data_IF_542999321549
#
_entry.id   IF_542999321549
#
_cell.length_a   1.000
_cell.length_b   1.000
_cell.length_c   1.000
_cell.angle_alpha   90.00
_cell.angle_beta   90.00
_cell.angle_gamma   90.00
#
_symmetry.space_group_name_H-M   'P 1'
#
loop_
_entity.id
_entity.type
_entity.pdbx_description
1 polymer ?
#
# COMPACT_ATOMS: atom_id res chain seq x y z
N UNK A 1 -29.31 -21.46 7.37
CA UNK A 1 -28.34 -21.00 8.19
C UNK A 1 -27.56 -20.23 7.26
N UNK A 2 -26.99 -20.71 6.32
CA UNK A 2 -25.49 -20.35 5.67
C UNK A 2 -25.86 -18.99 5.16
N UNK A 3 -26.77 -18.88 4.36
CA UNK A 3 -27.24 -17.46 3.53
C UNK A 3 -27.72 -16.33 4.60
N UNK A 4 -28.12 -16.50 5.70
CA UNK A 4 -28.48 -15.51 6.44
C UNK A 4 -26.97 -14.74 7.50
N UNK A 5 -26.00 -16.04 7.46
CA UNK A 5 -24.81 -15.47 7.96
C UNK A 5 -24.00 -15.09 7.05
N UNK A 6 -23.87 -15.19 5.74
CA UNK A 6 -22.91 -14.71 4.35
C UNK A 6 -23.62 -13.07 4.35
N UNK A 7 -25.22 -12.74 4.39
CA UNK A 7 -25.53 -11.66 4.52
C UNK A 7 -25.25 -10.84 5.10
N UNK A 8 -25.45 -11.61 6.87
CA UNK A 8 -24.98 -10.66 7.46
C UNK A 8 -23.16 -10.17 7.82
N UNK A 9 -22.33 -10.98 7.12
CA UNK A 9 -20.81 -10.51 6.76
C UNK A 9 -20.67 -9.82 5.59
N UNK A 10 -21.88 -9.85 4.81
CA UNK A 10 -21.41 -8.73 3.43
C UNK A 10 -21.91 -7.32 4.47
N UNK A 11 -22.43 -7.06 4.76
CA UNK A 11 -23.03 -5.89 5.39
C UNK A 11 -22.64 -5.58 6.31
N UNK A 12 -21.78 -6.52 7.32
CA UNK A 12 -20.74 -5.84 7.76
C UNK A 12 -19.15 -5.46 7.22
N UNK A 13 -18.97 -5.61 5.98
CA UNK A 13 -17.64 -5.21 5.29
C UNK A 13 -18.61 -4.05 4.25
N UNK A 14 -19.59 -4.48 3.45
CA UNK A 14 -20.26 -2.74 3.25
C UNK A 14 -20.44 -1.58 4.31
N UNK A 15 -20.33 -2.09 5.57
CA UNK A 15 -20.36 -0.72 6.71
C UNK A 15 -19.10 -0.24 7.03
N UNK A 16 -17.90 -1.00 6.77
CA UNK A 16 -16.91 -0.99 7.22
C UNK A 16 -16.06 -0.29 6.34
N UNK A 17 -16.25 -0.65 5.16
CA UNK A 17 -15.87 -0.07 3.79
C UNK A 17 -16.07 1.50 3.83
N UNK A 18 -17.28 1.45 3.91
CA UNK A 18 -17.90 2.65 4.25
C UNK A 18 -17.58 3.72 5.58
N UNK A 19 -17.24 3.42 6.20
CA UNK A 19 -16.53 4.70 7.01
C UNK A 19 -16.02 6.02 6.95
N UNK A 20 -16.27 6.66 7.46
CA UNK A 20 -15.59 8.26 6.64
C UNK A 20 -15.55 8.46 5.24
N UNK A 21 -17.12 7.90 4.76
CA UNK A 21 -17.86 7.98 3.57
C UNK A 21 -16.78 7.63 2.44
N UNK A 22 -16.50 6.30 3.02
CA UNK A 22 -15.25 5.80 1.98
C UNK A 22 -14.21 5.73 1.74
N UNK A 23 -13.63 7.02 2.46
CA UNK A 23 -12.14 7.29 2.35
C UNK A 23 -10.90 6.40 2.91
N UNK A 24 -10.42 5.74 1.68
CA UNK A 24 -9.28 4.83 2.13
C UNK A 24 -9.95 3.53 3.27
N UNK A 25 -11.32 3.35 2.53
CA UNK A 25 -12.16 1.86 2.43
C UNK A 25 -11.20 0.60 2.14
N UNK A 26 -10.76 0.72 1.46
CA UNK A 26 -9.82 -0.68 1.66
C UNK A 26 -8.99 -1.06 2.98
N UNK A 27 -8.73 0.20 3.49
CA UNK A 27 -7.93 0.05 5.44
C UNK A 27 -8.51 -0.15 6.22
N UNK A 28 -10.11 0.40 6.14
CA UNK A 28 -11.14 0.18 6.94
C UNK A 28 -10.88 -1.66 8.10
N UNK A 29 -10.95 -1.28 9.05
CA UNK A 29 -11.22 -2.91 9.94
C UNK A 29 -11.72 -2.69 11.29
N UNK A 30 -12.32 -3.40 11.90
CA UNK A 30 -13.21 -3.04 13.11
C UNK A 30 -11.96 -4.02 14.18
N UNK A 31 -11.31 -5.01 13.98
CA UNK A 31 -10.67 -5.39 15.05
C UNK A 31 -8.68 -6.08 14.13
N UNK A 32 -8.38 -7.33 14.93
CA UNK A 32 -7.23 -7.21 14.32
C UNK A 32 -7.46 -8.79 13.02
N UNK A 33 -8.46 -9.19 13.53
CA UNK A 33 -9.00 -10.34 11.98
C UNK A 33 -9.21 -9.80 10.62
N UNK A 34 -10.08 -8.67 10.87
CA UNK A 34 -9.99 -7.65 9.77
C UNK A 34 -8.75 -7.23 9.38
N UNK A 35 -8.02 -7.30 10.10
CA UNK A 35 -6.68 -6.02 9.54
C UNK A 35 -5.86 -7.23 8.75
N UNK A 36 -5.72 -8.26 9.81
CA UNK A 36 -5.42 -9.54 8.59
C UNK A 36 -5.33 -9.88 7.50
N UNK A 37 -6.84 -9.68 7.06
CA UNK A 37 -7.67 -9.63 6.11
C UNK A 37 -7.74 -8.97 5.11
N UNK A 38 -7.24 -7.72 5.78
CA UNK A 38 -7.24 -6.78 4.61
C UNK A 38 -5.40 -6.49 3.73
N UNK A 39 -4.48 -7.18 5.07
CA UNK A 39 -3.15 -7.32 4.62
C UNK A 39 -2.61 -8.09 3.54
N UNK A 40 -3.79 -9.32 3.98
CA UNK A 40 -3.44 -10.77 3.26
C UNK A 40 -3.90 -10.44 1.69
N UNK A 41 -5.10 -9.48 2.04
CA UNK A 41 -5.74 -9.03 0.38
C UNK A 41 -4.74 -8.04 -0.18
N UNK A 42 -4.14 -7.19 0.15
CA UNK A 42 -2.99 -6.14 -0.30
C UNK A 42 -1.92 -7.23 -1.11
N UNK A 43 -1.39 -8.16 0.00
CA UNK A 43 0.30 -8.46 -0.22
C UNK A 43 -0.34 -9.64 -1.94
N UNK A 44 -1.76 -10.10 -1.51
CA UNK A 44 -1.79 -10.63 -2.98
C UNK A 44 -2.26 -10.28 -3.93
N UNK A 45 -2.47 -8.99 -3.88
CA UNK A 45 -2.77 -8.18 -4.95
C UNK A 45 -1.43 -7.53 -5.49
N UNK A 46 -0.46 -7.31 -4.60
CA UNK A 46 0.77 -6.78 -5.39
C UNK A 46 1.13 -7.54 -5.56
N UNK A 47 1.20 -9.29 -5.32
CA UNK A 47 1.90 -10.22 -5.80
C UNK A 47 1.36 -10.21 -7.53
N UNK A 48 -0.18 -10.44 -7.62
CA UNK A 48 -0.61 -10.40 -8.90
C UNK A 48 -0.56 -9.35 -9.95
N UNK A 49 -0.08 -7.95 -8.91
CA UNK A 49 0.18 -6.55 -10.25
C UNK A 49 1.90 -6.47 -10.49
N UNK A 50 2.26 -7.42 -9.75
CA UNK A 50 3.73 -7.44 -9.76
C UNK A 50 4.41 -8.60 -11.39
N UNK A 51 2.89 -9.20 -11.29
CA UNK A 51 3.08 -10.22 -12.57
C UNK A 51 2.90 -9.81 -13.33
N UNK A 52 1.56 -8.96 -13.24
CA UNK A 52 0.99 -8.09 -14.45
C UNK A 52 1.97 -6.91 -15.48
N UNK A 53 2.58 -6.18 -14.49
CA UNK A 53 3.16 -4.99 -14.66
C UNK A 53 4.66 -5.03 -15.00
N UNK A 54 5.20 -5.49 -14.46
CA UNK A 54 6.49 -6.64 -14.21
C UNK A 54 7.24 -7.74 -14.47
N UNK A 55 6.06 -8.61 -15.25
CA UNK A 55 6.42 -9.90 -15.17
C UNK A 55 7.16 -10.76 -14.12
N UNK A 56 7.29 -10.22 -12.98
CA UNK A 56 8.10 -11.04 -11.78
C UNK A 56 7.35 -11.82 -11.36
N UNK A 57 7.47 -13.38 -11.40
CA UNK A 57 6.81 -13.90 -10.32
C UNK A 57 6.81 -14.06 -9.09
N UNK A 58 6.05 -14.15 -8.44
CA UNK A 58 6.02 -14.41 -6.75
C UNK A 58 5.39 -15.62 -6.10
N UNK A 59 6.19 -16.38 -5.44
CA UNK A 59 5.72 -16.99 -4.26
C UNK A 59 4.29 -16.90 -3.64
N UNK A 60 3.60 -18.03 -2.66
CA UNK A 60 2.05 -17.52 -2.32
C UNK A 60 2.99 -16.85 -1.00
N UNK A 61 2.80 -15.52 -0.42
CA UNK A 61 2.76 -14.87 0.66
C UNK A 61 3.03 -15.55 2.07
N UNK A 62 4.05 -15.43 2.62
CA UNK A 62 3.79 -16.32 4.21
C UNK A 62 4.00 -14.75 5.26
N UNK A 63 2.63 -15.33 6.06
CA UNK A 63 2.51 -13.74 7.02
C UNK A 63 3.33 -14.13 8.27
N UNK A 64 4.02 -13.18 8.89
CA UNK A 64 4.84 -13.32 9.73
C UNK A 64 4.22 -13.15 11.18
N UNK A 65 3.98 -13.79 12.45
CA UNK A 65 3.52 -13.79 13.53
C UNK A 65 3.95 -12.74 14.39
N UNK A 66 5.42 -12.61 13.80
CA UNK A 66 6.07 -11.90 15.25
C UNK A 66 7.08 -10.64 14.58
N UNK A 67 5.97 -9.77 13.86
CA UNK A 67 6.33 -8.38 12.79
C UNK A 67 7.15 -7.82 14.10
N UNK A 68 8.53 -6.80 13.02
CA UNK A 68 8.84 -7.11 11.67
C UNK A 68 9.53 -8.46 11.26
N UNK A 69 9.39 -7.98 9.56
CA UNK A 69 8.43 -8.06 8.57
C UNK A 69 7.50 -8.46 8.86
N UNK A 70 6.35 -7.94 8.39
CA UNK A 70 4.64 -8.49 8.00
C UNK A 70 4.74 -9.82 7.34
N UNK A 71 5.20 -9.50 5.93
CA UNK A 71 5.10 -11.49 5.34
C UNK A 71 6.40 -11.52 4.66
N UNK A 72 6.44 -12.80 4.20
CA UNK A 72 7.88 -13.53 3.15
C UNK A 72 6.88 -13.23 2.09
N UNK A 73 7.87 -13.82 0.99
CA UNK A 73 7.68 -13.75 -0.25
C UNK A 73 8.46 -14.46 -0.86
N UNK A 74 9.13 -15.42 -1.95
CA UNK A 74 10.06 -16.08 -2.65
C UNK A 74 9.84 -15.50 -4.10
N UNK A 75 11.24 -14.73 -4.40
CA UNK A 75 11.01 -14.95 -5.90
C UNK A 75 12.69 -15.48 -6.31
N UNK A 76 12.30 -16.08 -7.11
CA UNK A 76 13.61 -16.90 -8.11
C UNK A 76 14.44 -17.88 -7.08
N UNK A 77 13.39 -18.44 -5.94
CA UNK A 77 14.06 -19.19 -4.83
C UNK A 77 14.62 -18.18 -3.60
N UNK A 78 14.91 -17.11 -3.91
CA UNK A 78 15.16 -16.56 -2.90
C UNK A 78 14.19 -16.08 -1.87
N UNK A 79 13.96 -15.94 -0.45
CA UNK A 79 13.18 -15.34 0.45
C UNK A 79 13.19 -13.86 0.68
N UNK A 80 12.47 -12.96 0.46
CA UNK A 80 12.55 -11.29 0.44
C UNK A 80 11.31 -11.31 1.78
N UNK A 81 11.94 -10.41 2.99
CA UNK A 81 11.13 -10.19 3.59
C UNK A 81 10.16 -9.15 3.26
N UNK A 82 8.82 -8.68 3.31
CA UNK A 82 8.15 -7.46 2.88
C UNK A 82 7.21 -7.16 4.72
N UNK A 83 7.65 -5.45 4.43
CA UNK A 83 6.58 -5.08 5.68
C UNK A 83 5.97 -4.06 4.28
N UNK A 84 4.92 -4.08 4.84
CA UNK A 84 3.30 -3.54 4.47
C UNK A 84 3.49 -1.95 5.38
N UNK A 85 3.02 -0.83 4.78
CA UNK A 85 2.48 0.16 5.33
C UNK A 85 1.83 1.45 4.87
N UNK A 86 0.77 1.80 5.50
CA UNK A 86 -0.33 2.81 4.50
C UNK A 86 0.26 3.94 4.51
N UNK A 87 0.01 4.86 2.92
CA UNK A 87 -0.10 6.05 3.20
C UNK A 87 -1.24 6.68 2.51
N UNK A 88 -1.79 6.89 3.95
CA UNK A 88 -2.89 7.82 4.44
C UNK A 88 -2.91 8.61 5.82
N UNK A 89 -3.44 10.13 5.17
CA UNK A 89 -3.61 11.10 5.94
C UNK A 89 -4.24 11.06 6.84
N UNK A 90 -4.41 10.62 8.40
CA UNK A 90 -4.75 9.90 9.44
C UNK A 90 -5.72 11.11 9.68
N UNK A 91 -5.56 12.86 9.40
CA UNK A 91 -6.43 13.64 9.60
C UNK A 91 -7.31 14.28 8.99
N UNK A 92 -7.08 13.75 7.89
CA UNK A 92 -7.96 13.69 6.60
C UNK A 92 -8.98 12.61 7.32
N UNK A 93 -8.62 11.57 7.37
CA UNK A 93 -9.65 10.64 7.41
C UNK A 93 -10.36 10.47 8.76
N UNK A 94 -9.94 10.96 9.85
CA UNK A 94 -10.78 11.87 10.72
C UNK A 94 -11.75 13.08 10.45
N UNK A 95 -11.22 13.82 9.95
CA UNK A 95 -12.66 14.45 9.50
C UNK A 95 -13.60 14.17 8.11
N UNK A 96 -13.06 13.23 7.44
CA UNK A 96 -14.48 12.62 6.80
C UNK A 96 -15.21 11.79 7.84
N UNK A 97 -14.50 11.09 8.94
CA UNK A 97 -15.42 10.88 9.83
C UNK A 97 -16.18 11.74 10.89
N UNK A 98 -16.13 13.24 10.34
CA UNK A 98 -17.27 14.32 11.26
C UNK A 98 -17.52 14.96 9.84
N UNK A 99 -18.30 14.24 9.11
CA UNK A 99 -19.04 14.56 7.97
C UNK A 99 -19.05 15.29 7.15
N UNK A 100 -17.43 15.56 6.99
CA UNK A 100 -17.22 16.96 5.54
C UNK A 100 -16.55 15.64 4.95
N UNK A 101 -16.59 15.48 3.39
CA UNK A 101 -16.67 15.01 2.21
C UNK A 101 -15.16 15.58 1.52
N UNK A 102 -14.55 13.80 0.81
CA UNK A 102 -13.35 14.22 -0.11
C UNK A 102 -13.63 14.62 -1.25
N UNK A 103 -14.95 14.57 -1.75
CA UNK A 103 -14.92 15.46 -3.16
C UNK A 103 -15.28 16.93 -2.93
N UNK A 104 -16.07 17.81 -1.65
CA UNK A 104 -16.25 18.94 -2.09
C UNK A 104 -15.60 19.96 -1.13
N UNK A 105 -16.09 20.91 -0.76
CA UNK A 105 -15.54 21.76 0.37
C UNK A 105 -14.17 21.69 0.72
N UNK A 106 -13.60 22.51 1.85
CA UNK A 106 -12.08 22.20 2.54
C UNK A 106 -11.72 20.94 2.61
N UNK A 107 -12.24 20.13 2.89
CA UNK A 107 -11.15 18.74 2.90
C UNK A 107 -10.99 18.81 1.92
N UNK A 108 -11.66 18.47 0.38
CA UNK A 108 -11.26 18.25 -0.75
C UNK A 108 -10.23 19.25 -1.13
N UNK A 109 -10.06 20.34 -0.93
CA UNK A 109 -8.86 21.34 -1.07
C UNK A 109 -7.92 20.79 -0.50
N UNK A 110 -7.57 20.69 0.76
CA UNK A 110 -6.78 19.94 1.78
C UNK A 110 -6.17 18.56 1.54
N UNK A 111 -7.22 17.45 0.79
CA UNK A 111 -6.69 16.27 -0.02
C UNK A 111 -5.64 16.60 -1.32
N UNK A 112 -6.01 17.88 -1.82
CA UNK A 112 -4.79 17.92 -3.22
C UNK A 112 -3.78 17.57 -2.85
N UNK A 113 -3.05 16.93 -4.05
CA UNK A 113 -1.79 16.61 -3.47
C UNK A 113 -0.79 17.22 -4.89
N UNK A 114 0.43 17.87 -3.82
CA UNK A 114 1.72 18.68 -4.79
C UNK A 114 2.61 17.44 -4.66
N UNK A 115 3.75 17.60 -5.96
CA UNK A 115 4.47 17.10 -5.95
C UNK A 115 5.65 16.95 -4.84
N UNK A 116 5.77 18.28 -3.99
CA UNK A 116 6.81 18.65 -3.07
C UNK A 116 5.73 17.74 -1.54
N UNK A 117 4.30 17.98 -1.46
CA UNK A 117 3.71 16.93 -0.57
C UNK A 117 3.73 15.82 -0.22
N UNK A 118 3.91 14.95 -1.53
CA UNK A 118 4.30 13.85 -2.22
C UNK A 118 5.41 12.48 -1.89
N UNK A 119 6.44 13.78 -2.24
CA UNK A 119 7.46 13.32 -2.08
C UNK A 119 8.43 13.60 -0.29
N UNK A 120 7.49 14.32 -0.14
CA UNK A 120 7.88 14.68 1.90
C UNK A 120 7.48 13.82 1.98
N UNK A 121 6.41 13.26 2.21
CA UNK A 121 5.60 12.11 2.77
C UNK A 121 6.18 10.98 2.68
N UNK A 122 6.16 10.61 1.51
CA UNK A 122 6.97 9.22 1.25
C UNK A 122 8.41 9.25 1.74
N UNK A 123 9.40 10.47 2.08
CA UNK A 123 10.52 10.05 2.31
C UNK A 123 10.65 10.00 4.05
N UNK A 124 9.33 10.96 4.76
CA UNK A 124 8.61 10.70 6.01
C UNK A 124 8.63 9.52 6.35
N UNK A 125 7.99 8.67 5.47
CA UNK A 125 7.65 7.14 6.08
C UNK A 125 8.63 6.57 5.68
N UNK A 126 9.48 6.61 4.96
CA UNK A 126 10.26 5.80 4.48
C UNK A 126 11.69 5.94 5.51
N UNK A 127 11.58 7.00 6.10
CA UNK A 127 13.13 7.48 6.66
C UNK A 127 12.53 7.01 8.35
N UNK A 128 11.02 7.36 8.51
CA UNK A 128 10.55 6.71 9.99
C UNK A 128 10.82 5.29 10.05
N UNK A 129 10.23 4.40 9.31
CA UNK A 129 10.19 3.06 9.29
C UNK A 129 11.58 3.03 9.07
N UNK A 130 12.34 3.00 8.24
CA UNK A 130 13.83 2.65 8.30
C UNK A 130 15.00 3.28 8.96
N UNK A 131 14.45 4.29 10.05
CA UNK A 131 14.80 4.01 11.78
C UNK A 131 14.54 3.39 12.88
N UNK A 132 13.62 2.83 12.32
CA UNK A 132 13.14 1.29 13.19
C UNK A 132 13.85 0.40 13.07
N UNK A 133 14.05 0.24 12.13
CA UNK A 133 14.82 -1.56 11.51
C UNK A 133 15.95 -1.32 11.92
N UNK A 134 16.99 -0.17 11.63
CA UNK A 134 18.19 0.10 11.87
C UNK A 134 18.50 0.32 13.46
N UNK A 135 17.54 0.73 14.61
CA UNK A 135 18.01 0.31 15.88
C UNK A 135 17.30 -0.71 16.59
N UNK A 136 16.43 -1.86 15.60
CA UNK A 136 16.41 -3.43 16.03
C UNK A 136 17.53 -4.12 14.78
N UNK A 137 18.42 -3.48 14.26
CA UNK A 137 19.31 -4.18 13.25
C UNK A 137 18.73 -5.55 12.68
N UNK A 138 17.81 -4.51 12.14
CA UNK A 138 16.84 -5.70 10.85
C UNK A 138 17.00 -5.00 9.79
N UNK A 139 17.39 -5.71 8.46
CA UNK A 139 16.89 -5.34 6.99
C UNK A 139 15.37 -5.46 6.38
N UNK A 140 15.10 -4.16 5.69
CA UNK A 140 13.71 -4.91 4.75
C UNK A 140 13.79 -4.94 3.37
N UNK A 141 13.88 -5.95 3.03
CA UNK A 141 14.48 -6.42 1.30
C UNK A 141 12.91 -5.14 0.97
N UNK A 142 11.79 -5.71 1.10
CA UNK A 142 10.78 -4.55 0.31
C UNK A 142 9.71 -4.01 1.54
N UNK A 143 10.15 -2.45 1.71
CA UNK A 143 8.94 -1.60 1.94
C UNK A 143 7.81 -1.51 0.87
N UNK A 144 6.68 -1.87 1.20
CA UNK A 144 5.59 -1.42 0.45
C UNK A 144 4.39 -0.42 1.06
N UNK A 145 4.38 0.22 0.39
CA UNK A 145 3.41 1.40 0.49
C UNK A 145 2.14 1.36 -0.09
N UNK A 146 1.00 0.75 0.72
CA UNK A 146 -0.05 0.56 -0.07
C UNK A 146 -0.42 2.44 0.11
N UNK A 147 -1.62 2.62 -0.68
CA UNK A 147 -2.08 3.93 -0.59
C UNK A 147 -3.83 3.83 -1.29
N UNK A 148 -4.65 5.01 -0.86
CA UNK A 148 -5.96 4.89 -0.76
C UNK A 148 -6.40 6.08 -0.91
N UNK A 149 -5.21 7.14 -1.06
CA UNK A 149 -5.28 8.19 -0.84
C UNK A 149 -6.41 8.95 -2.22
N UNK A 150 -7.06 9.95 -2.00
CA UNK A 150 -8.09 10.21 -2.76
C UNK A 150 -7.60 11.29 -3.50
N UNK A 151 -7.91 11.44 -4.75
CA UNK A 151 -6.91 13.11 -5.80
C UNK A 151 -5.39 12.38 -5.48
N UNK A 152 -4.54 11.38 -5.33
CA UNK A 152 -3.90 11.17 -5.67
C UNK A 152 -3.41 9.92 -6.82
N UNK A 153 -3.01 9.74 -8.04
CA UNK A 153 -2.90 8.79 -9.03
C UNK A 153 -1.54 8.15 -9.32
N UNK A 154 -1.70 7.13 -10.00
CA UNK A 154 -0.40 5.85 -9.96
C UNK A 154 0.46 7.02 -11.11
N UNK A 155 -0.27 7.45 -12.19
CA UNK A 155 0.59 8.55 -13.16
C UNK A 155 1.62 9.92 -12.67
N UNK A 156 0.24 10.59 -12.01
CA UNK A 156 1.25 11.77 -11.28
C UNK A 156 2.05 11.39 -10.10
N UNK A 157 1.71 9.95 -9.75
CA UNK A 157 3.16 9.94 -8.94
C UNK A 157 4.49 9.29 -9.47
N UNK A 158 4.05 8.56 -10.34
CA UNK A 158 5.41 7.98 -11.14
C UNK A 158 5.53 9.44 -12.03
N UNK A 159 5.23 10.01 -12.48
CA UNK A 159 5.95 11.77 -12.87
C UNK A 159 6.39 12.56 -11.80
N UNK A 160 6.15 12.64 -10.85
CA UNK A 160 6.63 13.36 -9.30
C UNK A 160 7.56 12.57 -8.82
N UNK A 161 8.02 11.60 -9.34
CA UNK A 161 8.95 10.32 -8.44
C UNK A 161 10.33 10.34 -9.72
N UNK A 162 9.48 10.31 -10.93
CA UNK A 162 11.05 10.68 -12.00
C UNK A 162 11.92 11.82 -12.49
N UNK A 163 10.99 12.88 -11.63
CA UNK A 163 11.97 14.17 -11.78
C UNK A 163 12.46 14.45 -10.85
N UNK A 164 12.28 13.61 -9.30
CA UNK A 164 12.47 13.78 -8.22
C UNK A 164 13.30 12.54 -7.24
N UNK A 165 13.76 12.95 -6.03
CA UNK A 165 14.62 12.35 -5.40
C UNK A 165 14.24 12.24 -3.85
N UNK A 166 14.32 10.84 -3.84
CA UNK A 166 13.74 9.75 -2.47
C UNK A 166 14.82 9.04 -2.08
N UNK A 167 15.53 9.80 -1.39
CA UNK A 167 16.65 9.14 -0.55
C UNK A 167 16.46 7.53 -0.39
N UNK A 168 17.39 6.66 -0.27
CA UNK A 168 17.29 5.61 -0.32
C UNK A 168 17.58 5.00 1.59
N UNK A 169 17.05 4.12 2.20
CA UNK A 169 17.36 4.26 3.81
C UNK A 169 18.14 2.92 3.70
N UNK A 170 19.04 2.50 4.53
CA UNK A 170 20.15 1.39 4.36
C UNK A 170 19.33 0.04 5.18
N UNK A 171 18.44 0.44 5.41
CA UNK A 171 18.03 -0.55 6.73
C UNK A 171 16.74 -1.39 5.44
N UNK A 172 16.44 -0.47 3.81
CA UNK A 172 15.04 -0.86 3.36
C UNK A 172 16.38 -0.93 1.85
N UNK A 173 16.28 -2.24 1.39
CA UNK A 173 16.37 -2.37 0.48
C UNK A 173 15.87 -1.92 -0.95
N UNK A 174 14.64 -2.40 -1.20
CA UNK A 174 13.24 -1.71 -2.29
C UNK A 174 12.18 -1.01 -1.52
N UNK A 175 11.76 0.28 -2.24
CA UNK A 175 10.05 0.34 -2.03
C UNK A 175 9.22 0.87 -3.54
N UNK A 176 8.00 -0.04 -2.74
CA UNK A 176 7.23 -0.18 -4.41
C UNK A 176 6.03 0.88 -3.35
N UNK A 177 5.55 1.39 -4.16
CA UNK A 177 3.58 2.44 -3.94
C UNK A 177 2.83 1.00 -4.51
N UNK A 178 2.06 0.79 -4.11
CA UNK A 178 0.65 0.30 -4.78
C UNK A 178 -0.34 0.90 -4.22
N UNK A 179 -1.21 1.39 -5.10
CA UNK A 179 -2.25 1.86 -5.11
C UNK A 179 -3.39 0.71 -5.27
N UNK A 180 -4.42 2.01 -4.63
CA UNK A 180 -5.66 1.36 -4.91
C UNK A 180 -6.17 0.87 -6.59
N UNK A 181 -7.02 0.11 -7.12
CA UNK A 181 -7.54 0.22 -8.08
C UNK A 181 -8.19 1.52 -8.72
N UNK A 182 -7.62 1.76 -10.43
CA UNK A 182 -7.87 3.36 -10.64
C UNK A 182 -8.51 2.88 -12.42
N UNK A 183 -9.89 2.67 -12.60
CA UNK A 183 -10.86 2.33 -13.57
C UNK A 183 -10.30 3.11 -14.76
N UNK A 184 -9.54 3.96 -14.72
CA UNK A 184 -9.34 5.00 -16.10
C UNK A 184 -8.25 4.38 -16.67
N UNK A 185 -7.55 3.41 -15.81
CA UNK A 185 -6.25 2.58 -16.69
C UNK A 185 -6.35 1.99 -17.42
N UNK A 186 -8.03 1.14 -17.71
CA UNK A 186 -8.10 -0.16 -18.68
C UNK A 186 -7.30 -1.38 -18.35
N UNK A 187 -6.72 -1.52 -17.05
CA UNK A 187 -6.33 -2.64 -16.29
C UNK A 187 -7.36 -3.48 -15.08
N UNK A 188 -7.09 -4.60 -14.96
CA UNK A 188 -7.84 -5.28 -14.15
C UNK A 188 -7.03 -5.36 -12.45
N UNK A 189 -5.98 -3.92 -12.47
CA UNK A 189 -5.05 -5.09 -11.55
C UNK A 189 -4.49 -3.30 -10.91
N UNK A 190 -3.79 -3.20 -9.75
CA UNK A 190 -3.70 -2.33 -8.73
C UNK A 190 -2.56 -1.72 -9.37
N UNK A 191 -2.31 -0.50 -9.79
CA UNK A 191 -1.31 -0.07 -10.02
C UNK A 191 0.22 -0.17 -9.21
N UNK A 192 1.70 -0.33 -9.23
CA UNK A 192 2.36 -0.34 -8.87
C UNK A 192 3.55 0.29 -9.47
N UNK A 193 3.88 1.77 -8.60
CA UNK A 193 5.00 2.22 -9.21
C UNK A 193 6.50 2.58 -7.61
N UNK A 194 7.65 1.93 -8.77
CA UNK A 194 8.40 1.75 -7.80
C UNK A 194 9.03 3.21 -7.45
N UNK A 195 9.45 3.25 -6.06
CA UNK A 195 10.31 4.26 -5.57
C UNK A 195 11.81 4.16 -5.74
N UNK A 196 12.63 3.55 -5.10
CA UNK A 196 14.06 2.92 -5.62
C UNK A 196 14.00 1.16 -5.56
N UNK A 197 15.48 1.05 -5.39
CA UNK A 197 15.69 -0.33 -5.56
C UNK A 197 15.25 -1.35 -6.83
N UNK A 198 15.88 -2.18 -7.12
CA UNK A 198 15.20 -3.57 -7.75
C UNK A 198 14.78 -4.67 -6.90
N UNK A 199 14.28 -5.33 -7.34
CA UNK A 199 13.43 -6.99 -7.32
C UNK A 199 14.94 -7.66 -8.28
N UNK A 200 15.38 -8.58 -7.24
CA UNK A 200 15.99 -9.50 -8.13
C UNK A 200 15.37 -10.26 -9.33
N UNK A 201 15.65 -9.60 -10.61
CA UNK A 201 15.01 -10.06 -12.00
C UNK A 201 15.82 -11.25 -12.36
N UNK A 202 15.53 -12.37 -12.97
CA UNK A 202 16.11 -13.22 -13.45
C UNK A 202 17.41 -12.91 -14.33
N UNK A 203 18.43 -13.15 -14.31
CA UNK A 203 19.55 -11.87 -15.29
C UNK A 203 19.97 -12.59 -17.38
N UNK A 204 18.88 -13.68 -16.75
CA UNK A 204 18.53 -14.68 -18.65
C UNK A 204 17.30 -14.81 -19.23
N UNK A 205 16.70 -12.78 -18.71
CA UNK A 205 14.97 -12.69 -19.23
C UNK A 205 15.16 -13.11 -20.89
N UNK A 206 14.00 -13.86 -20.77
CA UNK A 206 13.69 -14.60 -22.09
C UNK A 206 13.19 -13.52 -23.95
#
# INVERSE_FOLDING_TARGET
MAERDKNNHLKRWVRIMNKGHGYAGVFNYDNDVDKRIVENSTIEEWRTSMKAEFDVQMGVPQPNPNDPPDFFVSILGQTLNVELVQLVEQEHKRRATKDETPFAGQLFLDMQWSRKRFLSKLAQIITKKGEKYRQRELEIDVLLIHTAETWLNSTEAQTWLEGGNVDAHPSIRSVYLLFEYEPSRGVDRWPVVPVYGELPLDPNGG
#
